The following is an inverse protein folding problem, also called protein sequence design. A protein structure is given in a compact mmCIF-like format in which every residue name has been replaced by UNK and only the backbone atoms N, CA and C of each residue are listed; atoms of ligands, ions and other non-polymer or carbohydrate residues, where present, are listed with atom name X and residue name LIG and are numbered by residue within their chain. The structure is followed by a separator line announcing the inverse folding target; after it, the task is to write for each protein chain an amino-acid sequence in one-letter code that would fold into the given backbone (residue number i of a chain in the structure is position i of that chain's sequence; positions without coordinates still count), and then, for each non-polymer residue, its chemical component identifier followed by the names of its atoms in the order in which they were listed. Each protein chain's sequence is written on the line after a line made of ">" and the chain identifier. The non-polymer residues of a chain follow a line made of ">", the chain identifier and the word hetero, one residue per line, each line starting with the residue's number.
data_IF_417156549885
#
_entry.id   IF_417156549885
#
_cell.length_a   1.000
_cell.length_b   1.000
_cell.length_c   1.000
_cell.angle_alpha   90.00
_cell.angle_beta   90.00
_cell.angle_gamma   90.00
#
_symmetry.space_group_name_H-M   'P 1'
#
loop_
_entity.id
_entity.type
_entity.pdbx_description
1 polymer ?
#
# COMPACT_ATOMS: atom_id res chain seq x y z
N UNK A 1 -6.33 22.06 -3.46
CA UNK A 1 -5.86 20.83 -2.39
C UNK A 1 -6.48 19.55 -2.88
N UNK A 2 -5.09 18.81 -3.05
CA UNK A 2 -6.30 17.31 -3.91
C UNK A 2 -6.65 16.97 -2.69
N UNK A 3 -7.21 15.70 -2.43
CA UNK A 3 -8.16 14.86 -2.09
C UNK A 3 -7.40 13.63 -1.83
N UNK A 4 -7.07 12.69 -0.57
CA UNK A 4 -6.21 11.73 -0.58
C UNK A 4 -7.52 10.55 -0.19
N UNK A 5 -7.82 9.51 -0.46
CA UNK A 5 -8.57 8.68 0.20
C UNK A 5 -7.97 7.09 -0.01
N UNK A 6 -7.33 7.13 1.70
CA UNK A 6 -6.47 5.50 1.70
C UNK A 6 -7.77 4.45 1.68
N UNK A 7 -7.43 3.45 0.70
CA UNK A 7 -8.86 2.21 1.15
C UNK A 7 -7.73 0.81 1.66
N UNK A 8 -8.70 0.17 2.88
CA UNK A 8 -8.51 -0.71 3.58
C UNK A 8 -9.72 -1.99 3.22
N UNK A 9 -8.92 -2.48 2.46
CA UNK A 9 -10.34 -3.97 2.86
C UNK A 9 -9.88 -4.63 3.71
N UNK A 10 -10.85 -5.38 4.57
CA UNK A 10 -10.23 -5.68 5.96
C UNK A 10 -11.35 -7.00 6.07
N UNK A 11 -11.13 -7.84 7.07
CA UNK A 11 -11.84 -8.69 8.09
C UNK A 11 -12.18 -8.31 9.48
N UNK A 12 -11.50 -7.07 10.03
CA UNK A 12 -11.35 -6.31 10.98
C UNK A 12 -9.95 -7.14 12.16
N UNK A 13 -9.29 -7.64 11.66
CA UNK A 13 -8.21 -8.01 11.87
C UNK A 13 -7.43 -7.25 12.96
N UNK A 14 -6.15 -8.38 13.35
CA UNK A 14 -5.23 -7.49 14.27
C UNK A 14 -4.45 -6.34 13.44
N UNK A 15 -4.02 -5.41 14.27
CA UNK A 15 -3.47 -4.07 13.84
C UNK A 15 -4.77 -3.11 12.93
N UNK A 16 -5.75 -3.41 12.83
CA UNK A 16 -6.41 -2.31 12.08
C UNK A 16 -6.50 -0.95 12.84
N UNK A 17 -6.76 -0.89 13.83
CA UNK A 17 -6.32 0.15 14.88
C UNK A 17 -5.28 0.96 14.64
N UNK A 18 -4.17 0.51 14.29
CA UNK A 18 -2.92 1.32 13.95
C UNK A 18 -3.00 1.78 12.37
N UNK A 19 -3.54 1.10 11.62
CA UNK A 19 -3.87 1.25 10.67
C UNK A 19 -4.79 2.56 10.46
N UNK A 20 -5.72 2.33 11.18
CA UNK A 20 -6.89 3.63 11.02
C UNK A 20 -6.49 5.02 11.78
N UNK A 21 -5.69 4.70 13.01
CA UNK A 21 -4.92 5.65 13.33
C UNK A 21 -3.82 6.40 13.16
N UNK A 22 -3.05 5.73 11.33
CA UNK A 22 -2.09 6.16 11.35
C UNK A 22 -2.62 7.42 10.24
N UNK A 23 -3.53 7.22 9.95
CA UNK A 23 -4.56 7.88 8.30
C UNK A 23 -5.14 9.30 9.42
N UNK A 24 -5.74 8.73 10.80
CA UNK A 24 -6.04 10.15 11.57
C UNK A 24 -5.29 11.15 11.84
N UNK A 25 -3.69 10.45 11.88
CA UNK A 25 -2.96 11.64 12.64
C UNK A 25 -2.14 12.28 11.32
N UNK A 26 -2.47 12.08 9.85
CA UNK A 26 -1.76 12.55 8.97
C UNK A 26 -1.58 14.38 8.82
N UNK A 27 -0.33 15.04 8.74
CA UNK A 27 -0.48 16.28 8.67
C UNK A 27 -0.95 16.60 7.10
N UNK A 28 -0.99 16.63 6.50
CA UNK A 28 -1.95 17.18 5.05
C UNK A 28 -3.14 16.80 5.66
N UNK A 29 -4.14 17.88 5.49
CA UNK A 29 -5.19 17.68 6.34
C UNK A 29 -6.83 17.40 5.12
N UNK A 30 -6.37 17.39 4.00
CA UNK A 30 -7.24 16.34 3.25
C UNK A 30 -7.30 14.81 2.72
N UNK A 31 -7.48 14.13 3.92
CA UNK A 31 -7.33 12.90 4.29
C UNK A 31 -8.35 12.22 4.67
N UNK A 32 -9.12 11.40 3.47
CA UNK A 32 -10.08 10.14 4.39
C UNK A 32 -9.61 8.74 4.20
N UNK A 33 -10.84 7.91 5.53
CA UNK A 33 -10.30 6.58 4.93
C UNK A 33 -11.43 5.98 5.19
N UNK A 34 -10.83 4.54 3.76
CA UNK A 34 -12.41 3.84 3.07
C UNK A 34 -11.82 2.06 3.63
N UNK A 35 -12.79 1.99 5.11
CA UNK A 35 -12.55 0.81 5.00
C UNK A 35 -13.94 -0.49 4.67
N UNK A 36 -13.75 -0.92 4.22
CA UNK A 36 -14.49 -1.93 3.36
C UNK A 36 -14.82 -3.71 3.72
N UNK A 37 -15.53 -4.32 4.19
CA UNK A 37 -15.77 -5.94 4.52
C UNK A 37 -16.60 -6.03 3.79
N UNK A 38 -16.63 -7.70 4.06
CA UNK A 38 -17.55 -8.13 3.22
C UNK A 38 -18.11 -10.03 3.81
N UNK A 39 -17.67 -9.55 4.85
CA UNK A 39 -18.50 -10.70 6.20
C UNK A 39 -19.02 -10.03 7.33
N UNK A 40 -19.89 -10.77 7.47
CA UNK A 40 -20.62 -10.07 8.79
C UNK A 40 -19.67 -10.00 10.42
N UNK A 41 -18.86 -11.49 10.32
CA UNK A 41 -18.12 -10.94 11.55
C UNK A 41 -17.27 -10.06 11.35
N UNK A 42 -16.35 -10.03 10.04
CA UNK A 42 -16.01 -8.73 9.60
C UNK A 42 -16.24 -7.61 10.09
N UNK A 43 -17.82 -7.32 9.55
CA UNK A 43 -18.61 -6.23 9.90
C UNK A 43 -18.44 -5.67 11.87
N UNK A 44 -18.97 -7.19 12.43
CA UNK A 44 -18.83 -6.56 14.12
C UNK A 44 -17.67 -6.00 14.20
N UNK A 45 -16.65 -6.73 14.08
CA UNK A 45 -15.23 -6.49 14.41
C UNK A 45 -14.53 -5.13 14.42
N UNK A 46 -14.87 -4.73 12.77
CA UNK A 46 -14.76 -3.10 12.34
C UNK A 46 -15.32 -2.16 13.18
N UNK A 47 -17.09 -2.08 13.32
CA UNK A 47 -17.78 -1.70 14.47
C UNK A 47 -17.44 -1.41 15.87
N UNK A 48 -17.07 -2.36 16.31
CA UNK A 48 -16.24 -2.26 17.63
C UNK A 48 -15.03 -1.44 18.22
N UNK A 49 -13.99 -1.86 16.94
CA UNK A 49 -12.87 -0.43 16.70
C UNK A 49 -13.45 0.66 16.64
N UNK A 50 -14.00 1.29 15.58
CA UNK A 50 -14.72 1.95 14.83
C UNK A 50 -15.43 2.82 16.47
N UNK A 51 -16.68 2.39 17.25
CA UNK A 51 -16.57 2.79 18.44
C UNK A 51 -15.53 2.70 19.46
N UNK A 52 -14.74 2.40 19.43
CA UNK A 52 -13.56 2.74 20.30
C UNK A 52 -13.12 3.83 19.74
N UNK A 53 -12.68 3.93 18.43
CA UNK A 53 -11.91 5.01 17.97
C UNK A 53 -12.16 6.21 17.91
N UNK A 54 -13.69 6.10 17.36
CA UNK A 54 -14.52 7.12 16.97
C UNK A 54 -13.83 8.20 15.73
N UNK A 55 -13.03 7.59 14.79
CA UNK A 55 -12.52 8.26 14.17
C UNK A 55 -13.13 9.08 12.99
N UNK A 56 -13.01 10.84 13.02
CA UNK A 56 -13.15 11.71 12.51
C UNK A 56 -13.03 11.77 10.81
N UNK A 57 -11.84 10.69 10.45
CA UNK A 57 -11.63 10.88 8.64
C UNK A 57 -12.58 9.34 8.41
N UNK A 58 -12.75 8.37 8.58
CA UNK A 58 -13.12 6.93 8.41
C UNK A 58 -14.82 7.20 8.12
N UNK A 59 -14.90 6.03 6.94
CA UNK A 59 -16.20 5.88 6.43
C UNK A 59 -16.20 4.24 6.25
N UNK A 60 -17.28 3.41 6.66
CA UNK A 60 -16.93 1.73 6.57
C UNK A 60 -18.03 1.76 5.67
N UNK A 61 -17.74 0.57 4.46
CA UNK A 61 -18.48 0.60 3.48
C UNK A 61 -18.71 -1.37 3.96
N UNK A 62 -20.38 -1.91 4.06
CA UNK A 62 -20.30 -2.94 4.34
C UNK A 62 -20.95 -3.81 3.05
N UNK A 63 -20.62 -4.21 2.46
CA UNK A 63 -20.78 -5.55 1.53
C UNK A 63 -21.98 -6.24 1.94
N UNK A 64 -23.14 -6.33 1.23
CA UNK A 64 -23.80 -7.57 1.79
C UNK A 64 -23.60 -8.89 1.43
N UNK A 65 -22.38 -9.49 1.02
CA UNK A 65 -21.80 -10.66 0.41
C UNK A 65 -20.72 -10.77 0.10
N UNK A 66 -19.57 -11.82 0.45
CA UNK A 66 -18.56 -12.41 -0.19
C UNK A 66 -18.13 -12.10 -1.71
N UNK A 67 -17.65 -11.12 -1.73
CA UNK A 67 -17.70 -10.93 -3.23
C UNK A 67 -16.71 -12.21 -3.99
N UNK A 68 -15.65 -12.96 -3.76
CA UNK A 68 -15.29 -14.12 -3.94
C UNK A 68 -15.83 -15.36 -4.66
N UNK A 69 -16.03 -15.86 -5.91
CA UNK A 69 -16.52 -16.92 -6.54
C UNK A 69 -16.55 -18.17 -5.89
N UNK A 70 -15.59 -18.11 -4.96
CA UNK A 70 -15.14 -19.31 -4.37
C UNK A 70 -15.44 -19.09 -2.34
N UNK A 71 -16.34 -18.11 -2.04
CA UNK A 71 -16.54 -17.53 -1.21
C UNK A 71 -15.39 -17.12 -0.29
N UNK A 72 -14.50 -17.22 -0.73
CA UNK A 72 -13.23 -16.45 0.01
C UNK A 72 -12.99 -15.05 0.15
N UNK A 73 -12.50 -13.79 1.13
CA UNK A 73 -12.13 -12.52 0.96
C UNK A 73 -11.19 -12.45 -0.43
N UNK A 74 -11.46 -11.45 -1.16
CA UNK A 74 -10.69 -11.28 -2.39
C UNK A 74 -10.88 -9.92 -2.60
N UNK A 75 -9.99 -8.83 -2.16
CA UNK A 75 -9.66 -7.47 -1.77
C UNK A 75 -9.70 -6.89 -3.76
N UNK A 76 -9.09 -7.95 -4.25
CA UNK A 76 -9.03 -7.50 -5.93
C UNK A 76 -9.76 -7.18 -6.50
N UNK A 77 -11.34 -8.16 -5.85
CA UNK A 77 -13.17 -7.57 -6.59
C UNK A 77 -12.92 -6.89 -5.89
N UNK A 78 -13.20 -6.41 -4.76
CA UNK A 78 -13.83 -5.27 -4.19
C UNK A 78 -12.89 -3.82 -4.31
N UNK A 79 -11.69 -4.16 -4.49
CA UNK A 79 -10.66 -2.90 -5.14
C UNK A 79 -11.22 -2.23 -6.62
N UNK A 80 -12.12 -3.34 -7.78
CA UNK A 80 -12.01 -2.87 -9.15
C UNK A 80 -13.66 -2.21 -8.56
N UNK A 81 -14.50 -2.84 -7.73
CA UNK A 81 -15.43 -1.96 -7.69
C UNK A 81 -15.54 -0.71 -6.47
N UNK A 82 -15.28 -0.50 -5.75
CA UNK A 82 -15.19 0.44 -4.61
C UNK A 82 -14.74 1.70 -5.06
N UNK A 83 -13.47 1.70 -5.90
CA UNK A 83 -12.90 3.07 -6.51
C UNK A 83 -14.04 3.94 -7.19
N UNK A 84 -15.28 3.21 -7.86
CA UNK A 84 -16.12 4.13 -8.75
C UNK A 84 -17.16 4.31 -7.39
N UNK A 85 -17.40 3.85 -6.20
CA UNK A 85 -18.17 3.78 -5.15
C UNK A 85 -17.87 5.42 -4.06
N UNK A 86 -16.23 5.98 -4.18
CA UNK A 86 -15.65 7.38 -3.71
C UNK A 86 -15.03 7.53 -3.86
N UNK A 87 -15.45 9.27 -3.42
CA UNK A 87 -14.66 10.20 -3.67
C UNK A 87 -13.13 10.53 -3.13
N UNK A 88 -12.73 10.83 -4.62
CA UNK A 88 -10.88 11.15 -4.48
C UNK A 88 -10.33 11.54 -5.65
N UNK A 89 -9.52 12.74 -5.25
CA UNK A 89 -8.56 12.63 -6.39
C UNK A 89 -7.01 11.95 -6.84
N UNK A 90 -6.83 11.16 -5.44
CA UNK A 90 -6.04 10.22 -5.82
C UNK A 90 -6.13 9.17 -4.35
N UNK A 91 -6.02 7.96 -4.78
CA UNK A 91 -6.32 7.17 -3.87
C UNK A 91 -4.77 5.90 -3.78
N UNK A 92 -5.14 5.27 -2.00
CA UNK A 92 -3.91 4.62 -1.99
C UNK A 92 -4.37 3.48 -1.55
N UNK A 93 -4.16 2.24 -1.47
CA UNK A 93 -3.96 0.92 -0.54
C UNK A 93 -3.61 1.26 0.54
N UNK A 94 -3.91 0.46 1.81
CA UNK A 94 -3.28 -0.19 2.72
C UNK A 94 -3.50 -0.99 3.62
N UNK A 95 -2.68 -1.75 3.79
CA UNK A 95 -3.47 -3.41 4.38
C UNK A 95 -3.52 -3.55 5.85
N UNK A 96 -4.59 -4.13 6.53
CA UNK A 96 -4.51 -4.24 7.80
C UNK A 96 -3.31 -4.32 8.28
N UNK A 97 -3.07 -3.58 9.31
CA UNK A 97 -1.00 -3.99 10.30
C UNK A 97 -0.60 -2.85 9.84
N UNK A 98 -0.58 -2.15 8.78
CA UNK A 98 -0.09 -1.42 7.54
C UNK A 98 -0.28 -0.30 8.40
N UNK A 99 1.02 0.86 8.01
CA UNK A 99 0.49 2.29 9.03
C UNK A 99 1.55 2.93 8.28
N UNK A 100 1.38 4.45 7.88
CA UNK A 100 1.81 5.42 7.27
C UNK A 100 2.41 6.49 8.82
N UNK A 101 3.85 6.79 8.05
CA UNK A 101 4.32 7.98 9.23
C UNK A 101 3.43 9.21 8.94
N UNK A 102 3.08 9.91 9.93
CA UNK A 102 2.31 11.79 9.65
C UNK A 102 2.23 12.70 8.39
N UNK A 103 3.81 12.46 8.03
CA UNK A 103 4.27 13.32 7.23
C UNK A 103 3.75 12.31 5.69
N UNK A 104 3.25 11.34 5.63
CA UNK A 104 3.13 10.23 4.45
C UNK A 104 2.65 11.39 3.39
N UNK A 105 1.26 11.73 3.54
CA UNK A 105 0.58 12.38 2.32
C UNK A 105 0.98 13.64 2.01
N UNK A 106 1.48 14.64 2.75
CA UNK A 106 2.46 15.89 2.84
C UNK A 106 3.28 15.38 1.67
N UNK A 107 4.31 14.46 1.73
CA UNK A 107 5.44 14.24 1.13
C UNK A 107 4.69 14.02 -0.43
N UNK A 108 3.91 13.02 -0.25
CA UNK A 108 3.18 12.87 -1.43
C UNK A 108 2.73 13.65 -2.65
N UNK A 109 1.94 14.62 -1.79
CA UNK A 109 1.24 15.71 -2.27
C UNK A 109 2.23 16.66 -2.81
N UNK A 110 3.29 17.04 -2.22
CA UNK A 110 4.50 18.04 -2.61
C UNK A 110 5.75 17.27 -4.10
N UNK A 111 5.45 15.95 -4.11
CA UNK A 111 5.57 15.01 -5.63
C UNK A 111 4.86 15.58 -6.27
N UNK A 112 3.74 15.07 -6.28
CA UNK A 112 2.59 15.29 -7.24
C UNK A 112 2.24 17.32 -7.88
N UNK A 113 2.45 18.12 -6.44
CA UNK A 113 2.53 19.63 -7.36
C UNK A 113 3.52 19.85 -7.96
N UNK A 114 4.75 19.61 -7.81
CA UNK A 114 6.11 19.82 -8.04
C UNK A 114 6.87 18.98 -9.52
N UNK A 115 6.14 18.13 -9.67
CA UNK A 115 6.66 16.91 -10.81
C UNK A 115 5.35 16.69 -11.78
N UNK A 116 5.74 16.34 -12.84
CA UNK A 116 4.78 15.99 -14.17
C UNK A 116 4.64 14.67 -14.05
N UNK A 117 3.88 14.33 -12.84
CA UNK A 117 3.72 12.60 -12.80
C UNK A 117 2.46 12.61 -12.41
N UNK A 118 2.38 11.06 -13.08
CA UNK A 118 0.55 10.74 -12.68
C UNK A 118 0.50 10.36 -11.66
N UNK A 119 1.59 9.12 -10.64
CA UNK A 119 1.10 8.54 -9.82
C UNK A 119 2.64 8.97 -8.69
N UNK A 120 2.58 8.74 -7.32
CA UNK A 120 3.62 8.49 -6.92
C UNK A 120 3.84 7.48 -5.95
N UNK A 121 5.13 6.85 -5.49
CA UNK A 121 5.39 6.09 -4.30
C UNK A 121 6.05 6.36 -3.31
N UNK A 122 5.80 6.19 -2.11
CA UNK A 122 7.48 5.96 -1.08
C UNK A 122 7.59 4.51 -0.97
N UNK A 123 8.69 4.67 -0.08
CA UNK A 123 10.00 3.83 0.55
C UNK A 123 9.22 3.37 1.44
N UNK A 124 9.26 1.66 1.89
CA UNK A 124 8.70 1.31 3.07
C UNK A 124 10.30 0.68 4.12
N UNK A 125 9.32 1.14 5.17
CA UNK A 125 9.95 0.26 6.33
C UNK A 125 9.70 -1.09 6.82
N UNK A 126 9.97 -1.84 7.06
CA UNK A 126 10.19 -3.20 7.05
C UNK A 126 9.99 -3.51 8.99
N UNK A 127 8.77 -4.01 9.18
CA UNK A 127 8.56 -4.48 10.76
C UNK A 127 8.06 -6.00 11.04
N UNK A 128 8.73 -6.13 12.09
CA UNK A 128 8.04 -7.73 12.45
C UNK A 128 6.81 -7.85 13.03
N UNK A 129 6.53 -8.94 13.15
CA UNK A 129 4.72 -9.17 13.47
C UNK A 129 4.31 -8.13 14.82
N UNK A 130 5.70 -7.83 15.88
CA UNK A 130 5.78 -7.13 16.91
C UNK A 130 5.89 -5.99 16.88
N UNK A 131 5.62 -5.56 15.63
CA UNK A 131 6.26 -3.82 15.04
C UNK A 131 7.67 -3.92 15.89
N UNK A 132 8.13 -4.55 15.98
CA UNK A 132 9.75 -4.70 15.66
C UNK A 132 10.55 -4.09 14.71
N UNK A 133 10.93 -2.99 14.33
CA UNK A 133 11.71 -2.34 13.14
C UNK A 133 12.61 -3.84 12.67
N UNK A 134 12.78 -3.97 11.12
CA UNK A 134 13.94 -4.70 11.11
C UNK A 134 15.04 -4.18 9.49
N UNK A 135 14.21 -3.95 9.26
CA UNK A 135 14.98 -2.69 8.53
C UNK A 135 14.10 -1.64 6.91
N UNK A 136 15.06 -0.94 6.79
CA UNK A 136 14.70 -0.40 5.77
C UNK A 136 14.17 -1.12 3.73
N UNK A 137 13.00 -1.14 3.24
CA UNK A 137 13.43 -1.97 1.66
C UNK A 137 14.59 -0.85 0.79
N UNK A 138 15.16 -0.90 1.10
CA UNK A 138 16.06 -0.65 -0.38
C UNK A 138 16.22 -1.41 -1.48
N UNK A 139 15.87 -2.71 -1.74
CA UNK A 139 16.06 -3.48 -2.46
C UNK A 139 14.68 -4.02 -3.31
N UNK A 140 13.29 -4.11 -2.54
CA UNK A 140 12.56 -4.55 -3.49
C UNK A 140 11.89 -4.16 -4.02
N UNK A 141 11.19 -2.57 -3.49
CA UNK A 141 9.95 -1.87 -3.56
C UNK A 141 10.82 -1.00 -3.94
N UNK A 142 11.39 -0.28 -5.22
CA UNK A 142 12.21 0.57 -5.41
C UNK A 142 12.10 1.45 -6.91
N UNK A 143 10.89 0.69 -7.77
CA UNK A 143 10.79 1.67 -8.63
C UNK A 143 11.33 0.78 -9.76
N UNK A 144 11.91 2.01 -10.63
CA UNK A 144 12.62 1.37 -11.68
C UNK A 144 14.50 0.32 -11.47
N UNK A 145 14.55 0.39 -10.83
CA UNK A 145 15.77 -1.05 -10.15
C UNK A 145 15.17 -1.73 -10.10
N UNK A 146 16.07 -3.00 -10.70
CA UNK A 146 15.35 -4.29 -10.06
C UNK A 146 15.59 -4.71 -8.23
N UNK A 147 15.31 -5.80 -8.23
CA UNK A 147 14.55 -6.22 -7.22
C UNK A 147 16.13 -6.66 -6.88
N UNK A 148 16.66 -7.04 -5.39
CA UNK A 148 18.14 -7.59 -5.19
C UNK A 148 18.46 -8.87 -5.55
N UNK A 149 17.58 -9.84 -5.65
CA UNK A 149 17.83 -11.25 -5.98
C UNK A 149 17.49 -11.66 -8.08
N UNK A 150 17.57 -10.48 -8.74
CA UNK A 150 17.34 -10.36 -9.98
C UNK A 150 17.65 -8.97 -10.77
N UNK A 151 18.16 -9.24 -12.07
CA UNK A 151 18.82 -7.45 -12.50
C UNK A 151 17.39 -7.33 -13.41
N UNK A 152 16.41 -8.11 -13.73
CA UNK A 152 14.77 -7.61 -14.67
C UNK A 152 13.48 -8.01 -13.84
N UNK A 153 13.39 -7.94 -12.90
CA UNK A 153 12.29 -7.57 -12.03
C UNK A 153 11.97 -6.51 -11.25
N UNK A 154 11.47 -5.25 -11.47
CA UNK A 154 11.30 -4.28 -11.34
C UNK A 154 9.57 -4.25 -10.69
N UNK A 155 9.80 -3.59 -8.98
CA UNK A 155 8.24 -3.55 -8.57
C UNK A 155 8.22 -2.37 -7.78
N UNK A 156 7.42 -1.96 -7.49
CA UNK A 156 6.85 -1.25 -6.28
C UNK A 156 5.29 -1.94 -5.64
N UNK A 157 5.72 -2.34 -4.23
CA UNK A 157 4.84 -2.49 -3.71
C UNK A 157 2.64 -1.78 -3.75
N UNK A 158 1.97 -2.76 -3.80
CA UNK A 158 0.61 -1.70 -4.61
C UNK A 158 0.30 -1.17 -2.99
N UNK A 159 0.73 -0.96 -1.84
CA UNK A 159 0.43 -0.31 -0.66
C UNK A 159 1.09 0.75 -0.66
N UNK A 160 2.36 1.05 -1.46
CA UNK A 160 3.43 2.22 -1.72
C UNK A 160 2.36 3.02 -2.55
N UNK A 161 1.62 3.09 -3.25
CA UNK A 161 1.09 3.65 -4.48
C UNK A 161 0.09 4.57 -4.15
N UNK A 162 0.25 6.01 -4.38
CA UNK A 162 -0.55 6.87 -4.81
C UNK A 162 -1.03 7.25 -6.48
N UNK A 163 -2.10 6.63 -6.74
CA UNK A 163 -2.65 6.65 -8.28
C UNK A 163 -3.89 7.53 -8.55
N UNK A 164 -3.62 8.46 -9.25
CA UNK A 164 -4.89 9.45 -9.84
C UNK A 164 -6.07 8.75 -9.82
N UNK A 165 -7.23 9.70 -9.62
CA UNK A 165 -8.55 8.93 -10.16
C UNK A 165 -8.81 8.64 -11.81
N UNK A 166 -8.14 9.79 -12.16
CA UNK A 166 -8.18 9.03 -14.03
C UNK A 166 -7.06 7.92 -14.16
N UNK A 167 -5.80 7.68 -13.88
CA UNK A 167 -6.06 5.93 -14.00
C UNK A 167 -7.40 4.79 -13.44
N UNK A 168 -7.26 5.34 -12.38
CA UNK A 168 -8.38 4.33 -11.98
C UNK A 168 -9.69 4.18 -12.21
N UNK A 169 -9.64 5.05 -12.97
CA UNK A 169 -11.21 5.13 -13.90
C UNK A 169 -10.92 4.38 -15.50
N UNK A 170 -9.39 4.62 -15.68
CA UNK A 170 -9.16 3.87 -16.98
C UNK A 170 -8.71 2.26 -16.77
N UNK A 171 -8.00 2.02 -15.92
CA UNK A 171 -7.38 1.08 -15.76
C UNK A 171 -7.81 0.02 -14.56
N UNK A 172 -8.67 0.38 -13.58
CA UNK A 172 -8.88 -0.33 -12.51
C UNK A 172 -9.33 -1.75 -12.40
N UNK A 173 -9.88 -1.98 -13.59
CA UNK A 173 -10.35 -3.14 -13.50
C UNK A 173 -9.22 -4.06 -13.73
N UNK A 174 -8.04 -3.83 -13.88
CA UNK A 174 -6.28 -4.44 -13.82
C UNK A 174 -6.49 -5.68 -12.49
N UNK A 175 -7.22 -4.82 -11.59
CA UNK A 175 -6.48 -5.44 -10.37
C UNK A 175 -7.66 -7.18 -10.06
N UNK A 176 -8.86 -6.90 -10.74
CA UNK A 176 -9.99 -7.98 -10.99
C UNK A 176 -9.14 -9.22 -11.97
N UNK A 177 -8.51 -8.34 -12.99
CA UNK A 177 -7.72 -9.34 -14.03
C UNK A 177 -6.65 -10.01 -13.53
N UNK A 178 -6.37 -9.29 -12.59
CA UNK A 178 -4.70 -10.09 -12.35
C UNK A 178 -5.32 -11.44 -11.60
N UNK A 179 -6.04 -11.12 -10.84
CA UNK A 179 -6.65 -12.66 -10.00
C UNK A 179 -7.20 -13.45 -10.88
N UNK A 180 -7.90 -13.40 -12.28
CA UNK A 180 -8.70 -14.10 -12.95
C UNK A 180 -7.47 -15.06 -13.99
N UNK A 181 -6.83 -14.45 -13.70
CA UNK A 181 -5.28 -14.84 -14.93
C UNK A 181 -4.20 -15.41 -13.93
N UNK A 182 -4.78 -15.63 -12.76
CA UNK A 182 -4.00 -16.40 -11.79
C UNK A 182 -2.37 -15.49 -11.79
N UNK A 183 -2.11 -14.45 -11.87
CA UNK A 183 -0.89 -14.05 -11.72
C UNK A 183 -0.70 -12.62 -10.09
N UNK A 184 0.66 -12.94 -9.63
CA UNK A 184 1.03 -11.91 -8.70
C UNK A 184 0.35 -10.26 -8.87
N UNK A 185 -0.83 -10.10 -7.88
CA UNK A 185 -1.47 -8.70 -8.66
C UNK A 185 -0.54 -7.40 -8.55
N UNK A 186 0.15 -7.68 -7.38
CA UNK A 186 0.92 -6.16 -7.35
C UNK A 186 1.88 -5.97 -8.65
N UNK A 187 2.75 -6.91 -9.54
CA UNK A 187 3.29 -7.42 -10.28
C UNK A 187 2.78 -6.77 -11.93
N UNK A 188 1.71 -7.59 -11.85
CA UNK A 188 0.67 -6.99 -13.29
C UNK A 188 0.31 -5.82 -13.18
N UNK A 189 -0.42 -5.34 -11.71
CA UNK A 189 -0.79 -4.00 -12.10
C UNK A 189 0.21 -3.15 -11.81
N UNK A 190 1.49 -3.27 -11.33
CA UNK A 190 2.41 -2.20 -11.53
C UNK A 190 3.08 -2.00 -13.15
N UNK A 191 2.73 -3.35 -13.58
CA UNK A 191 3.46 -3.46 -14.88
C UNK A 191 2.32 -2.91 -16.15
N UNK A 192 1.23 -3.12 -15.80
CA UNK A 192 -0.27 -2.53 -16.92
C UNK A 192 -0.47 -0.44 -16.16
N UNK A 193 -0.05 -0.44 -15.09
CA UNK A 193 0.21 1.15 -14.46
C UNK A 193 1.29 1.84 -15.52
N UNK A 194 2.35 0.82 -15.75
CA UNK A 194 3.44 1.35 -15.62
C UNK A 194 3.29 1.99 -17.38
N UNK A 195 2.96 0.83 -18.13
CA UNK A 195 2.73 1.18 -19.52
C UNK A 195 2.33 2.10 -19.85
N UNK A 196 0.70 2.26 -19.52
CA UNK A 196 0.14 3.34 -19.58
C UNK A 196 0.13 4.55 -19.24
N UNK A 197 0.86 4.91 -17.93
CA UNK A 197 0.77 5.84 -17.29
C UNK A 197 2.80 6.12 -16.47
N UNK A 198 3.51 6.49 -17.48
CA UNK A 198 4.73 6.28 -17.21
C UNK A 198 5.36 7.07 -16.52
N UNK A 199 5.07 8.48 -16.14
CA UNK A 199 5.27 9.35 -15.12
C UNK A 199 5.28 9.10 -13.57
N UNK A 200 6.20 8.16 -13.08
CA UNK A 200 6.26 7.64 -11.72
C UNK A 200 6.72 8.50 -11.30
N UNK A 201 6.48 8.99 -10.02
CA UNK A 201 7.93 9.85 -9.32
C UNK A 201 8.01 9.04 -7.77
N UNK A 202 8.30 9.82 -7.18
CA UNK A 202 8.74 9.04 -5.59
C UNK A 202 9.13 10.08 -4.87
N UNK A 203 8.98 9.63 -3.53
CA UNK A 203 8.46 10.67 -2.83
C UNK A 203 10.24 11.05 -1.72
N UNK A 204 11.37 9.96 -2.61
CA UNK A 204 12.48 9.31 -1.44
C UNK A 204 12.39 9.48 0.09
N UNK A 205 11.28 9.16 0.65
CA UNK A 205 11.29 8.68 1.95
C UNK A 205 10.47 7.81 2.42
N UNK A 206 10.88 6.93 3.50
CA UNK A 206 10.35 5.60 3.93
C UNK A 206 9.18 6.27 5.09
N UNK A 207 8.04 6.36 4.16
CA UNK A 207 6.91 6.45 5.15
C UNK A 207 5.90 5.84 4.99
N UNK A 208 6.07 4.72 4.47
CA UNK A 208 5.17 3.38 4.66
C UNK A 208 5.66 2.35 5.41
N UNK A 209 4.93 1.85 6.29
CA UNK A 209 5.45 1.08 7.28
C UNK A 209 4.50 -0.61 6.79
N UNK A 210 5.58 -1.47 6.68
CA UNK A 210 4.90 -2.64 6.30
C UNK A 210 5.06 -3.86 7.39
N UNK A 211 4.26 -4.50 8.04
CA UNK A 211 4.52 -5.49 9.14
C UNK A 211 4.16 -6.70 8.54
N UNK A 212 5.19 -7.65 9.10
CA UNK A 212 4.32 -9.13 8.79
C UNK A 212 3.80 -9.62 9.67
N UNK A 213 2.57 -9.95 8.75
CA UNK A 213 1.05 -10.04 9.98
C UNK A 213 0.41 -11.12 9.40
N UNK A 214 0.97 -11.74 8.12
CA UNK A 214 0.44 -12.93 7.40
C UNK A 214 1.21 -14.13 7.29
N UNK A 215 0.51 -15.29 7.09
CA UNK A 215 0.90 -16.75 7.21
C UNK A 215 1.27 -17.23 8.27
N UNK A 216 1.55 -18.35 7.93
CA UNK A 216 2.12 -19.44 8.68
C UNK A 216 3.76 -18.78 9.81
N UNK A 217 4.09 -19.76 10.68
CA UNK A 217 5.41 -19.18 11.40
C UNK A 217 6.38 -19.56 10.16
N UNK A 218 6.62 -20.67 9.39
CA UNK A 218 7.31 -20.62 8.50
C UNK A 218 7.19 -19.82 7.29
N UNK A 219 6.49 -19.25 7.03
CA UNK A 219 6.05 -18.15 5.82
C UNK A 219 6.43 -17.03 6.68
N UNK A 220 6.64 -16.62 7.90
CA UNK A 220 7.23 -15.54 8.57
C UNK A 220 8.55 -15.68 8.39
N UNK A 221 9.01 -16.50 9.03
CA UNK A 221 10.56 -16.73 9.08
C UNK A 221 11.11 -16.76 7.48
N UNK A 222 10.69 -17.11 6.73
CA UNK A 222 11.30 -16.87 5.41
C UNK A 222 11.02 -15.31 4.81
N UNK A 223 9.66 -15.08 5.14
CA UNK A 223 9.62 -13.45 4.98
C UNK A 223 10.78 -12.58 5.81
N UNK A 224 11.38 -12.97 6.85
CA UNK A 224 12.02 -12.22 7.74
C UNK A 224 13.30 -12.24 7.15
N UNK A 225 13.71 -13.72 6.97
CA UNK A 225 15.07 -13.27 6.32
C UNK A 225 14.99 -12.76 4.72
N UNK A 226 14.12 -12.91 3.78
CA UNK A 226 14.35 -12.56 2.15
C UNK A 226 14.60 -10.95 2.92
N UNK A 227 13.60 -10.45 3.71
CA UNK A 227 14.05 -8.87 4.21
C UNK A 227 15.59 -8.36 4.77
N UNK A 228 15.92 -9.18 5.38
CA UNK A 228 17.32 -9.60 6.33
C UNK A 228 18.14 -9.56 5.03
N UNK A 229 18.27 -10.15 4.25
CA UNK A 229 19.02 -10.61 3.50
C UNK A 229 19.64 -9.74 2.39
N UNK A 230 17.98 -9.51 1.30
CA UNK A 230 18.00 -8.21 0.51
C UNK A 230 18.62 -7.10 1.12
N UNK A 231 18.49 -6.09 2.29
CA UNK A 231 18.86 -5.20 2.94
C UNK A 231 20.70 -5.50 3.17
N UNK A 232 20.86 -6.36 4.07
CA UNK A 232 22.22 -7.10 3.32
C UNK A 232 23.02 -6.95 2.22
N UNK A 233 22.71 -7.48 1.62
CA UNK A 233 23.50 -7.72 0.09
C UNK A 233 23.55 -6.20 -0.71
N UNK A 234 22.35 -5.44 -0.08
CA UNK A 234 22.44 -4.06 -1.15
C UNK A 234 22.96 -3.11 -0.17
N UNK A 235 23.73 -3.63 1.47
CA UNK A 235 24.47 -2.46 2.31
C UNK A 235 25.98 -3.21 1.69
N UNK A 236 26.07 -4.01 1.57
CA UNK A 236 27.37 -4.59 1.01
C UNK A 236 27.68 -4.18 -0.62
N UNK A 237 26.70 -3.98 -1.54
CA UNK A 237 26.76 -3.49 -2.43
C UNK A 237 26.84 -1.50 -2.75
N UNK A 238 26.44 -1.31 -1.42
CA UNK A 238 26.79 0.69 -1.40
C UNK A 238 26.72 0.85 -0.35
N UNK A 239 28.15 0.30 0.02
CA UNK A 239 28.81 0.42 2.01
C UNK A 239 28.23 2.05 2.13
N UNK A 240 29.20 2.74 1.78
CA UNK A 240 28.54 4.46 1.68
C UNK A 240 27.04 4.65 1.83
N UNK A 241 25.76 3.57 1.68
CA UNK A 241 24.71 4.12 2.08
C UNK A 241 24.23 4.76 0.91
N UNK A 242 24.68 5.28 -0.25
CA UNK A 242 24.26 5.87 -1.74
C UNK A 242 23.36 4.95 -2.49
N UNK A 243 22.18 5.51 -2.09
CA UNK A 243 22.13 4.19 -3.04
C UNK A 243 20.90 5.05 -4.67
N UNK A 244 21.55 4.57 -5.77
CA UNK A 244 20.70 5.36 -7.07
C UNK A 244 19.55 5.69 -7.02
N UNK A 245 18.19 4.96 -6.81
CA UNK A 245 17.02 5.31 -6.23
C UNK A 245 16.39 6.25 -5.44
N UNK A 246 17.67 6.19 -4.18
CA UNK A 246 17.55 7.45 -3.71
C UNK A 246 17.88 8.64 -3.55
N UNK A 247 17.37 9.59 -4.11
CA UNK A 247 17.92 11.04 -3.95
C UNK A 247 17.68 11.63 -3.33
N UNK A 248 18.65 12.68 -3.00
CA UNK A 248 18.78 13.65 -2.03
C UNK A 248 17.75 14.97 -1.92
N UNK A 249 17.49 14.80 -3.84
CA UNK A 249 16.75 16.16 -3.90
C UNK A 249 16.20 15.98 -4.83
N UNK A 250 14.81 15.92 -4.58
CA UNK A 250 13.71 16.43 -6.06
C UNK A 250 14.11 18.27 -6.36
#
# INVERSE_FOLDING_TARGET
>A
MNLFNVYTPTLGEEGLEDTIESVQIQSYPNVKHTLVTDTEKGHDQVRTILNKLKPKKTQHFILPEKIGKDGKFRPEYITSGIIHLINYDYWQPLGTGDWFEREHFQNVNFVLEKHDVDWVFAFRNIYDTDKSFLCKDIFESIGFYPVWSTDNYYIVDGQSWCVSKKMLMHLGNCFRFSRENNQRTDKFVFDVFLKNYPKLGCTNKFTMNFRLNRGNEQQLNFARQWYLRGHEVMSEKFPDGKYPWIKDKF
#
